data_IF_840743933077
#
_entry.id   IF_840743933077
#
_cell.length_a   1.000
_cell.length_b   1.000
_cell.length_c   1.000
_cell.angle_alpha   90.00
_cell.angle_beta   90.00
_cell.angle_gamma   90.00
#
_symmetry.space_group_name_H-M   'P 1'
#
loop_
_entity.id
_entity.type
_entity.pdbx_description
1 polymer ?
#
# COMPACT_ATOMS: atom_id res chain seq x y z
N UNK A 1 32.56 -23.81 13.40
CA UNK A 1 31.26 -23.91 13.40
C UNK A 1 30.09 -23.14 13.36
N UNK A 2 29.65 -21.63 13.57
CA UNK A 2 28.95 -20.90 13.99
C UNK A 2 27.14 -21.74 13.24
N UNK A 3 25.95 -21.67 14.20
CA UNK A 3 25.08 -21.60 13.71
C UNK A 3 24.43 -20.47 13.00
N UNK A 4 23.84 -20.01 11.93
CA UNK A 4 23.29 -19.01 10.97
C UNK A 4 21.57 -19.16 12.30
N UNK A 5 21.82 -18.14 12.72
CA UNK A 5 20.71 -17.47 13.71
C UNK A 5 20.98 -16.09 12.79
N UNK A 6 20.39 -16.03 11.64
CA UNK A 6 20.33 -15.01 10.73
C UNK A 6 18.81 -14.40 10.82
N UNK A 7 18.36 -13.22 11.23
CA UNK A 7 16.93 -12.10 11.40
C UNK A 7 16.44 -13.09 10.01
N UNK A 8 15.57 -13.45 9.97
CA UNK A 8 14.10 -13.59 9.01
C UNK A 8 13.44 -11.84 9.37
N UNK A 9 14.37 -11.12 9.14
CA UNK A 9 13.30 -9.91 8.82
C UNK A 9 12.66 -10.29 6.78
N UNK A 10 11.88 -10.86 7.22
CA UNK A 10 11.49 -11.17 5.43
C UNK A 10 11.11 -10.04 5.01
N UNK A 11 11.72 -9.07 4.14
CA UNK A 11 10.75 -7.73 3.07
C UNK A 11 10.48 -8.73 2.23
N UNK A 12 9.29 -8.52 1.75
CA UNK A 12 8.70 -9.14 0.65
C UNK A 12 9.02 -8.40 -0.17
N UNK A 13 9.63 -8.84 -1.47
CA UNK A 13 10.06 -8.69 -3.22
C UNK A 13 8.86 -7.82 -3.75
N UNK A 14 9.57 -6.51 -4.03
CA UNK A 14 8.13 -5.51 -5.07
C UNK A 14 7.93 -6.94 -6.04
N UNK A 15 7.83 -7.77 -6.64
CA UNK A 15 7.27 -8.44 -6.93
C UNK A 15 6.27 -9.63 -6.44
N UNK A 16 6.87 -9.71 -5.01
CA UNK A 16 5.75 -10.75 -4.51
C UNK A 16 4.66 -9.72 -4.09
N UNK A 17 4.31 -8.60 -3.92
CA UNK A 17 2.99 -8.13 -3.86
C UNK A 17 2.03 -7.90 -4.88
N UNK A 18 1.03 -7.66 -4.09
CA UNK A 18 -0.14 -7.65 -5.12
C UNK A 18 -0.24 -6.89 -5.71
N UNK A 19 -0.96 -6.66 -7.48
CA UNK A 19 -0.35 -5.93 -8.05
C UNK A 19 -2.03 -5.24 -8.50
N UNK A 20 -2.25 -3.74 -8.66
CA UNK A 20 -3.39 -3.24 -8.55
C UNK A 20 -3.48 -1.99 -9.37
N UNK A 21 -4.10 -2.54 -10.60
CA UNK A 21 -4.46 -0.96 -11.64
C UNK A 21 -5.57 -0.26 -11.88
N UNK A 22 -5.17 1.12 -11.34
CA UNK A 22 -6.56 2.06 -11.41
C UNK A 22 -6.21 2.08 -12.75
N UNK A 23 -7.67 2.61 -12.92
CA UNK A 23 -8.89 3.31 -14.14
C UNK A 23 -8.97 4.49 -14.25
N UNK A 24 -8.18 5.76 -14.11
CA UNK A 24 -9.11 7.22 -14.17
C UNK A 24 -8.64 8.10 -15.54
N UNK A 25 -9.56 8.74 -15.63
CA UNK A 25 -9.37 10.04 -16.75
C UNK A 25 -7.85 10.62 -16.42
N UNK A 26 -7.35 10.89 -17.65
CA UNK A 26 -5.52 11.61 -17.49
C UNK A 26 -5.72 13.11 -16.72
N UNK A 27 -6.75 13.89 -16.83
CA UNK A 27 -6.78 14.70 -15.89
C UNK A 27 -6.54 14.55 -14.22
N UNK A 28 -7.11 13.95 -13.99
CA UNK A 28 -6.93 13.13 -12.51
C UNK A 28 -5.60 12.46 -12.28
N UNK A 29 -5.08 11.44 -13.12
CA UNK A 29 -3.78 11.52 -13.23
C UNK A 29 -2.96 12.12 -12.92
N UNK A 30 -2.73 13.19 -13.27
CA UNK A 30 -1.89 13.79 -13.82
C UNK A 30 -1.78 15.49 -12.63
N UNK A 31 -2.96 15.21 -11.89
CA UNK A 31 -2.80 16.19 -10.75
C UNK A 31 -2.77 15.52 -9.18
N UNK A 32 -2.76 13.95 -9.70
CA UNK A 32 -2.33 13.29 -8.91
C UNK A 32 -0.74 13.03 -8.55
N UNK A 33 -0.11 12.98 -9.99
CA UNK A 33 1.37 12.88 -9.85
C UNK A 33 1.96 14.01 -9.25
N UNK A 34 1.34 15.28 -9.33
CA UNK A 34 1.92 16.74 -8.87
C UNK A 34 1.59 16.54 -7.61
N UNK A 35 0.75 15.90 -7.03
CA UNK A 35 0.52 15.79 -5.28
C UNK A 35 1.26 14.89 -4.88
N UNK A 36 1.44 13.96 -5.45
CA UNK A 36 3.16 12.82 -5.46
C UNK A 36 4.05 13.33 -5.03
N UNK A 37 4.65 14.27 -6.38
CA UNK A 37 5.69 14.73 -6.14
C UNK A 37 6.14 15.83 -4.60
N UNK A 38 4.75 16.53 -4.69
CA UNK A 38 4.68 17.59 -3.73
C UNK A 38 5.50 16.92 -2.16
N UNK A 39 4.46 15.83 -2.21
CA UNK A 39 4.97 14.77 -0.89
C UNK A 39 6.56 13.99 -1.11
N UNK A 40 7.00 14.37 -2.20
CA UNK A 40 8.15 13.60 -1.90
C UNK A 40 8.15 12.14 -1.99
N UNK A 41 6.63 11.36 -2.82
CA UNK A 41 5.88 10.05 -2.83
C UNK A 41 6.61 9.95 -4.26
N UNK A 42 6.38 8.35 -4.64
CA UNK A 42 6.22 7.52 -6.15
C UNK A 42 4.89 7.67 -5.79
N UNK A 43 4.12 7.80 -7.37
CA UNK A 43 2.82 8.06 -7.13
C UNK A 43 1.86 6.87 -6.77
N UNK A 44 2.54 5.71 -6.57
CA UNK A 44 1.87 4.18 -5.83
C UNK A 44 2.08 4.34 -4.67
N UNK A 45 3.15 4.90 -3.81
CA UNK A 45 3.34 5.43 -2.43
C UNK A 45 2.76 6.05 -2.08
N UNK A 46 1.92 7.55 -2.90
CA UNK A 46 0.73 8.54 -2.98
C UNK A 46 -0.52 7.38 -2.50
N UNK A 47 -0.75 7.08 -3.34
CA UNK A 47 -1.78 5.86 -3.33
C UNK A 47 -1.95 4.53 -2.33
N UNK A 48 -0.78 4.27 -2.12
CA UNK A 48 -0.79 3.69 -0.44
C UNK A 48 -1.71 4.32 0.27
N UNK A 49 -0.71 5.11 0.83
CA UNK A 49 -0.95 6.00 1.84
C UNK A 49 -2.02 6.14 1.98
N UNK A 50 -3.30 7.05 0.87
CA UNK A 50 -4.44 7.51 0.68
C UNK A 50 -5.10 6.14 0.96
N UNK A 51 -4.88 4.99 0.57
CA UNK A 51 -6.16 3.74 0.83
C UNK A 51 -5.53 3.51 2.61
N UNK A 52 -4.57 3.79 3.14
CA UNK A 52 -4.44 2.86 4.42
C UNK A 52 -4.97 4.36 5.70
N UNK A 53 -5.22 5.74 5.24
CA UNK A 53 -6.03 6.96 5.53
C UNK A 53 -7.54 6.49 5.29
N UNK A 54 -7.79 6.20 4.42
CA UNK A 54 -9.50 5.98 4.19
C UNK A 54 -10.01 4.37 4.94
N UNK A 55 -8.95 3.44 5.06
CA UNK A 55 -9.41 2.42 5.70
C UNK A 55 -9.91 3.10 7.17
N UNK A 56 -8.59 3.39 7.95
CA UNK A 56 -8.25 3.67 9.20
C UNK A 56 -9.71 4.65 9.35
N UNK A 57 -9.84 5.89 8.51
CA UNK A 57 -10.96 6.54 8.67
C UNK A 57 -12.59 5.81 8.35
N UNK A 58 -12.77 4.58 7.78
CA UNK A 58 -13.69 3.88 7.87
C UNK A 58 -13.90 2.77 8.90
N UNK A 59 -12.74 2.40 9.27
CA UNK A 59 -12.59 1.51 10.48
C UNK A 59 -13.60 2.20 11.87
N UNK A 60 -12.92 3.32 12.29
CA UNK A 60 -12.80 4.18 13.06
C UNK A 60 -14.54 4.37 13.01
N UNK A 61 -15.65 4.72 12.08
CA UNK A 61 -16.70 5.16 11.87
C UNK A 61 -17.57 3.85 11.80
N UNK A 62 -17.06 2.62 11.60
CA UNK A 62 -17.83 1.26 11.02
C UNK A 62 -17.52 0.27 11.67
N UNK A 63 -16.68 0.20 12.24
CA UNK A 63 -15.67 -1.14 12.86
C UNK A 63 -14.59 -1.55 12.24
N UNK A 64 -14.07 -2.56 12.94
CA UNK A 64 -12.67 -3.03 12.35
C UNK A 64 -13.05 -4.42 10.38
N UNK A 65 -12.55 -3.63 10.21
CA UNK A 65 -12.70 -4.57 9.05
C UNK A 65 -12.06 -6.34 9.35
N UNK A 66 -13.20 -7.28 9.37
CA UNK A 66 -12.52 -8.37 9.66
C UNK A 66 -12.44 -9.10 8.19
N UNK A 67 -11.17 -9.48 8.10
CA UNK A 67 -10.98 -10.11 6.81
C UNK A 67 -10.35 -11.88 6.84
N UNK A 68 -11.49 -13.11 6.49
CA UNK A 68 -11.24 -14.46 6.22
C UNK A 68 -10.33 -14.78 6.47
N UNK A 69 -9.54 -15.94 7.11
CA UNK A 69 -8.09 -16.13 7.25
C UNK A 69 -7.91 -17.00 5.70
N UNK A 70 -6.82 -16.40 4.69
CA UNK A 70 -6.87 -17.74 3.60
C UNK A 70 -8.05 -17.03 2.61
N UNK A 71 -7.31 -16.64 1.48
CA UNK A 71 -7.49 -16.59 -0.17
C UNK A 71 -6.13 -16.18 -0.34
N UNK A 72 -5.13 -17.09 -0.68
CA UNK A 72 -3.88 -16.92 -1.84
C UNK A 72 -4.54 -17.41 -2.92
#
# INVERSE_FOLDING_TARGET
MLPEIFLKVVIPLPSDLPKFTLRTDKQTLDKFRVVAQKNLRTVNRELEMLMRQHIADYEDKHGEIVLPQNQD
#
